data_IF_545468659050
#
_entry.id   IF_545468659050
#
_cell.length_a   1.000
_cell.length_b   1.000
_cell.length_c   1.000
_cell.angle_alpha   90.00
_cell.angle_beta   90.00
_cell.angle_gamma   90.00
#
_symmetry.space_group_name_H-M   'P 1'
#
loop_
_entity.id
_entity.type
_entity.pdbx_description
1 polymer ?
#
# COMPACT_ATOMS: atom_id res chain seq x y z
N UNK A 1 1.56 32.26 6.50
CA UNK A 1 0.94 31.01 6.45
C UNK A 1 0.55 31.13 5.38
N UNK A 2 0.29 31.91 4.66
CA UNK A 2 -0.57 31.31 3.21
C UNK A 2 1.06 29.86 2.32
N UNK A 3 2.18 30.48 2.16
CA UNK A 3 3.30 29.48 1.70
C UNK A 3 3.30 28.27 2.51
N UNK A 4 3.13 28.18 3.48
CA UNK A 4 3.10 26.84 4.27
C UNK A 4 2.13 26.13 3.82
N UNK A 5 0.70 26.20 3.72
CA UNK A 5 -0.64 25.43 3.20
C UNK A 5 -0.43 25.02 1.59
N UNK A 6 0.38 25.89 1.60
CA UNK A 6 0.42 25.56 -0.21
C UNK A 6 2.02 24.66 -0.48
N UNK A 7 3.04 24.90 0.68
CA UNK A 7 3.54 23.42 0.61
C UNK A 7 2.98 22.24 1.35
N UNK A 8 2.32 22.67 2.26
CA UNK A 8 1.45 20.84 2.67
C UNK A 8 0.52 20.61 1.72
N UNK A 9 -0.34 21.15 1.05
CA UNK A 9 -1.04 20.94 -0.49
C UNK A 9 -0.11 20.31 -1.59
N UNK A 10 0.77 20.62 -1.94
CA UNK A 10 1.76 20.25 -2.90
C UNK A 10 2.23 19.19 -2.19
N UNK A 11 2.80 18.90 -1.62
CA UNK A 11 3.37 17.78 -0.46
C UNK A 11 1.87 16.35 -0.31
N UNK A 12 0.78 16.76 -0.49
CA UNK A 12 -0.06 15.62 -0.08
C UNK A 12 -0.32 15.24 -1.49
N UNK A 13 -0.09 16.38 -2.80
CA UNK A 13 -0.57 15.83 -4.17
C UNK A 13 0.15 14.73 -4.48
N UNK A 14 1.79 15.16 -3.83
CA UNK A 14 2.86 14.27 -4.76
C UNK A 14 2.97 13.04 -3.92
N UNK A 15 2.28 13.06 -2.26
CA UNK A 15 1.78 11.68 -1.91
C UNK A 15 1.31 10.83 -2.50
N UNK A 16 -0.03 11.20 -2.83
CA UNK A 16 -0.85 10.40 -3.76
C UNK A 16 -0.57 10.17 -4.70
N UNK A 17 0.05 10.95 -5.71
CA UNK A 17 0.18 10.57 -7.23
C UNK A 17 1.30 8.99 -6.93
N UNK A 18 2.35 9.98 -6.72
CA UNK A 18 3.63 8.73 -5.82
C UNK A 18 3.19 7.35 -6.06
N UNK A 19 2.35 7.33 -4.52
CA UNK A 19 1.70 6.02 -4.35
C UNK A 19 0.61 5.59 -5.14
N UNK A 20 0.18 6.15 -5.87
CA UNK A 20 -0.70 5.57 -6.88
C UNK A 20 -0.35 5.43 -8.22
N UNK A 21 1.37 5.58 -8.11
CA UNK A 21 1.89 5.02 -9.82
C UNK A 21 2.87 4.05 -9.18
N UNK A 22 3.02 4.19 -7.93
CA UNK A 22 3.55 2.85 -7.17
C UNK A 22 2.82 1.50 -7.35
N UNK A 23 1.64 1.84 -6.24
CA UNK A 23 0.97 0.97 -6.70
C UNK A 23 0.42 0.15 -7.76
N UNK A 24 0.30 1.25 -8.66
CA UNK A 24 -0.69 0.62 -10.01
C UNK A 24 1.29 -0.64 -10.90
N UNK A 25 2.03 0.39 -10.72
CA UNK A 25 3.50 -0.94 -11.14
C UNK A 25 3.84 -2.26 -10.40
N UNK A 26 3.08 -1.58 -8.97
CA UNK A 26 3.64 -3.27 -7.99
C UNK A 26 2.42 -4.36 -8.67
N UNK A 27 1.22 -3.86 -8.80
CA UNK A 27 0.25 -4.48 -9.19
C UNK A 27 0.45 -5.74 -10.59
N UNK A 28 0.76 -4.65 -11.50
CA UNK A 28 1.35 -5.36 -12.87
C UNK A 28 2.86 -5.99 -12.41
N UNK A 29 3.80 -5.80 -11.61
CA UNK A 29 5.32 -6.34 -11.93
C UNK A 29 4.82 -7.38 -11.26
N UNK A 30 4.29 -7.60 -10.02
CA UNK A 30 3.60 -8.98 -9.39
C UNK A 30 2.61 -9.64 -10.16
N UNK A 31 1.87 -9.67 -11.00
CA UNK A 31 1.32 -10.09 -11.78
C UNK A 31 2.10 -11.31 -12.65
N UNK A 32 3.31 -10.44 -12.92
CA UNK A 32 4.21 -11.16 -14.19
C UNK A 32 4.84 -11.67 -13.64
N UNK A 33 5.61 -11.97 -11.83
CA UNK A 33 6.58 -12.68 -11.69
C UNK A 33 5.66 -13.88 -11.17
N UNK A 34 4.40 -13.54 -11.15
CA UNK A 34 2.97 -14.85 -10.04
C UNK A 34 1.95 -14.66 -11.45
N UNK A 35 2.46 -15.54 -12.17
CA UNK A 35 0.77 -15.86 -13.16
C UNK A 35 -0.09 -16.12 -12.50
N UNK A 36 -1.51 -15.28 -12.72
CA UNK A 36 -2.48 -15.58 -11.44
C UNK A 36 -2.80 -14.72 -10.28
N UNK A 37 -1.52 -14.39 -9.61
CA UNK A 37 -1.22 -13.92 -8.55
C UNK A 37 -1.94 -12.27 -8.97
N UNK A 38 -2.53 -11.60 -7.49
CA UNK A 38 -2.57 -10.30 -7.41
C UNK A 38 -2.12 -9.60 -6.29
N UNK A 39 -1.10 -8.61 -6.25
CA UNK A 39 -0.69 -7.80 -5.20
C UNK A 39 -1.24 -6.28 -5.25
N UNK A 40 -2.06 -5.63 -4.23
CA UNK A 40 -2.35 -4.00 -4.15
C UNK A 40 -1.53 -3.13 -2.76
N UNK A 41 -1.26 -2.31 -2.65
CA UNK A 41 -1.11 -1.29 -1.28
C UNK A 41 -2.17 -0.72 -1.27
N UNK A 42 -2.11 -0.83 0.75
CA UNK A 42 -2.94 -0.07 1.09
C UNK A 42 -2.76 1.42 1.81
N UNK A 43 -2.69 2.39 1.62
CA UNK A 43 -2.34 3.57 2.33
C UNK A 43 -3.10 3.34 3.71
N UNK A 44 -2.08 2.91 4.62
CA UNK A 44 -2.99 3.42 6.40
C UNK A 44 -3.48 5.12 6.86
N UNK A 45 -4.57 4.86 7.45
CA UNK A 45 -4.78 6.47 7.67
C UNK A 45 -4.80 6.22 9.32
N UNK A 46 -4.66 7.10 10.03
CA UNK A 46 -4.53 7.40 11.56
C UNK A 46 -6.06 7.12 12.11
N UNK A 47 -6.67 6.51 12.20
CA UNK A 47 -7.78 6.39 12.89
C UNK A 47 -7.52 7.29 14.16
N UNK A 48 -8.06 8.32 14.40
CA UNK A 48 -8.02 9.23 16.17
C UNK A 48 -8.80 8.07 16.50
N UNK A 49 -8.32 8.09 17.74
CA UNK A 49 -9.12 6.32 17.93
C UNK A 49 -10.17 6.59 18.39
N UNK A 50 -10.94 5.46 17.66
CA UNK A 50 -12.74 5.76 17.52
C UNK A 50 -13.14 4.69 16.04
N UNK A 51 -13.63 3.81 16.74
CA UNK A 51 -14.85 3.08 15.63
C UNK A 51 -14.00 1.88 15.00
N UNK A 52 -13.54 1.00 15.67
CA UNK A 52 -14.37 -0.85 15.52
C UNK A 52 -14.59 -1.34 16.60
N UNK A 53 -15.88 -1.68 17.04
CA UNK A 53 -16.43 -2.87 16.41
C UNK A 53 -17.96 -2.35 16.66
N UNK A 54 -18.62 -2.70 15.78
CA UNK A 54 -20.33 -3.20 15.45
C UNK A 54 -20.78 -4.12 16.55
N UNK A 55 -21.58 -4.09 17.19
CA UNK A 55 -22.74 -4.94 17.59
C UNK A 55 -24.32 -4.28 17.82
N UNK A 56 -25.21 -4.82 17.43
CA UNK A 56 -26.37 -4.11 17.54
C UNK A 56 -27.31 -3.70 18.58
N UNK A 57 -28.04 -2.56 18.77
CA UNK A 57 -28.85 -2.45 19.42
C UNK A 57 -29.45 -1.37 19.43
N UNK A 58 -30.91 -0.69 19.36
CA UNK A 58 -31.64 0.12 19.16
C UNK A 58 -32.09 1.01 20.58
N UNK A 59 -31.98 2.36 20.13
CA UNK A 59 -32.17 3.18 21.57
C UNK A 59 -32.37 4.73 20.85
N UNK A 60 -33.34 5.08 20.75
CA UNK A 60 -33.65 6.62 20.52
C UNK A 60 -32.93 7.87 21.55
N UNK A 61 -32.53 9.07 20.84
CA UNK A 61 -31.57 10.07 21.34
C UNK A 61 -31.55 11.42 20.77
N UNK A 62 -32.60 12.28 20.58
CA UNK A 62 -32.52 13.07 19.70
C UNK A 62 -31.06 14.00 20.73
N UNK A 63 -30.08 14.56 19.87
CA UNK A 63 -29.42 15.78 20.55
C UNK A 63 -28.80 16.26 19.12
N UNK A 64 -28.84 17.61 19.36
CA UNK A 64 -28.30 18.61 18.06
C UNK A 64 -26.76 19.10 18.69
N UNK A 65 -26.32 19.63 17.25
CA UNK A 65 -25.36 20.50 16.67
C UNK A 65 -24.62 20.47 17.08
N UNK A 66 -23.20 20.15 16.23
CA UNK A 66 -22.07 20.17 16.35
C UNK A 66 -21.56 21.13 14.98
N UNK A 67 -21.72 22.23 14.19
CA UNK A 67 -21.21 23.00 13.41
C UNK A 67 -19.31 22.88 13.28
N UNK A 68 -18.95 22.67 12.16
CA UNK A 68 -17.38 22.27 12.20
C UNK A 68 -17.12 22.17 10.76
N UNK A 69 -17.29 22.97 9.78
CA UNK A 69 -16.86 23.22 8.38
C UNK A 69 -15.55 23.98 8.26
N UNK A 70 -14.31 23.34 9.17
CA UNK A 70 -12.93 24.24 9.12
C UNK A 70 -12.50 23.09 7.88
N UNK A 71 -12.42 23.74 6.46
CA UNK A 71 -11.50 23.57 5.60
C UNK A 71 -10.43 22.78 5.74
N UNK A 72 -10.71 21.50 6.15
CA UNK A 72 -9.07 20.64 6.73
C UNK A 72 -8.33 20.80 5.67
N UNK A 73 -7.03 21.71 5.26
CA UNK A 73 -6.09 21.47 3.99
C UNK A 73 -5.84 19.69 4.59
N UNK A 74 -5.53 19.13 3.78
CA UNK A 74 -5.46 17.89 3.94
C UNK A 74 -3.72 17.42 4.43
N UNK A 75 -3.63 17.22 6.16
CA UNK A 75 -2.09 17.15 6.14
C UNK A 75 -2.19 15.45 5.81
N UNK A 76 -0.42 15.77 5.69
CA UNK A 76 -0.04 14.07 5.79
C UNK A 76 0.11 13.09 6.88
N UNK A 77 -0.02 14.32 7.75
CA UNK A 77 0.09 13.61 9.51
C UNK A 77 -0.91 12.66 9.82
N UNK A 78 -2.02 12.61 8.37
CA UNK A 78 -3.34 11.64 8.72
C UNK A 78 -2.26 10.17 8.51
N UNK A 79 -1.19 9.91 7.34
CA UNK A 79 -0.65 8.44 7.14
C UNK A 79 -0.09 8.03 8.16
N UNK A 80 -0.24 6.94 8.45
CA UNK A 80 0.41 6.11 9.39
C UNK A 80 1.15 5.18 9.02
N UNK A 81 1.21 4.50 7.61
CA UNK A 81 2.14 4.12 6.77
C UNK A 81 1.53 3.55 5.63
N UNK A 82 1.57 2.04 5.23
CA UNK A 82 1.49 1.30 3.84
C UNK A 82 1.50 -0.30 4.35
N UNK A 83 0.19 -0.79 4.01
CA UNK A 83 -0.12 -2.27 4.06
C UNK A 83 -0.10 -2.69 2.97
N UNK A 84 0.57 -4.30 3.08
CA UNK A 84 0.46 -5.01 1.37
C UNK A 84 -0.42 -5.91 1.67
N UNK A 85 -1.27 -5.90 0.80
CA UNK A 85 -1.67 -7.27 0.41
C UNK A 85 -2.24 -8.11 -0.61
N UNK A 86 -1.71 -9.34 -0.75
CA UNK A 86 -1.28 -10.30 -1.99
C UNK A 86 -2.26 -11.56 -2.38
N UNK A 87 -2.31 -12.20 -3.03
CA UNK A 87 -2.99 -13.14 -3.33
C UNK A 87 -2.29 -13.70 -4.04
N UNK A 88 -1.50 -15.06 -3.57
CA UNK A 88 -0.76 -15.80 -5.09
C UNK A 88 -1.67 -17.16 -5.78
N UNK A 89 -2.86 -17.03 -5.11
CA UNK A 89 -3.82 -18.14 -5.57
C UNK A 89 -4.95 -18.03 -6.57
N UNK A 90 -4.62 -17.16 -7.17
CA UNK A 90 -5.54 -16.49 -8.54
C UNK A 90 -6.67 -15.36 -8.08
N UNK A 91 -7.27 -15.13 -8.83
CA UNK A 91 -7.85 -13.53 -8.89
C UNK A 91 -9.41 -13.53 -7.64
N UNK A 92 -9.63 -14.86 -7.35
CA UNK A 92 -10.34 -15.00 -6.29
C UNK A 92 -10.25 -15.74 -4.67
N UNK A 93 -8.49 -15.45 -4.70
CA UNK A 93 -8.04 -16.21 -4.01
C UNK A 93 -7.68 -15.29 -2.73
N UNK A 94 -8.22 -15.54 -1.60
CA UNK A 94 -8.12 -14.50 -0.15
C UNK A 94 -6.74 -13.86 -0.24
N UNK A 95 -6.78 -12.68 0.00
CA UNK A 95 -5.92 -11.81 -0.17
C UNK A 95 -5.17 -11.76 1.65
N UNK A 96 -3.97 -12.33 1.38
CA UNK A 96 -3.38 -12.17 3.01
C UNK A 96 -2.59 -10.71 3.22
N UNK A 97 -2.38 -10.84 4.17
CA UNK A 97 -1.23 -9.80 4.76
C UNK A 97 0.25 -10.53 4.55
N UNK A 98 1.19 -9.57 5.13
CA UNK A 98 2.46 -9.96 4.50
C UNK A 98 3.21 -10.98 6.24
N UNK A 99 2.67 -11.08 7.13
CA UNK A 99 2.68 -11.78 8.07
C UNK A 99 2.53 -13.18 7.70
N UNK A 100 1.47 -13.64 7.02
CA UNK A 100 1.06 -14.85 6.90
C UNK A 100 1.43 -15.21 5.78
N UNK A 101 2.17 -15.03 5.36
CA UNK A 101 3.20 -15.40 3.83
C UNK A 101 4.61 -15.63 4.57
N UNK A 102 4.49 -17.25 4.10
CA UNK A 102 5.77 -18.08 3.93
C UNK A 102 7.24 -17.02 3.43
N UNK A 103 8.03 -17.64 3.59
CA UNK A 103 9.74 -16.50 4.04
C UNK A 103 10.08 -16.60 2.17
N UNK A 104 9.88 -17.67 1.23
CA UNK A 104 9.63 -16.95 0.28
C UNK A 104 9.10 -16.33 -0.40
N UNK A 105 7.98 -16.27 -0.37
CA UNK A 105 6.69 -15.38 -0.50
C UNK A 105 6.86 -13.90 -0.21
N UNK A 106 7.41 -13.93 1.02
CA UNK A 106 7.76 -12.02 1.13
C UNK A 106 8.88 -11.46 0.40
N UNK A 107 9.87 -12.68 0.71
CA UNK A 107 11.08 -12.20 -0.68
C UNK A 107 10.58 -12.02 -1.99
N UNK A 108 9.89 -12.90 -2.70
CA UNK A 108 9.42 -12.34 -3.85
C UNK A 108 8.61 -10.82 -4.22
N UNK A 109 7.54 -10.69 -2.96
CA UNK A 109 6.62 -9.03 -3.05
C UNK A 109 7.62 -7.98 -2.52
N UNK A 110 8.74 -8.81 -1.93
CA UNK A 110 10.07 -7.70 -1.69
C UNK A 110 10.65 -7.27 -2.94
N UNK A 111 11.11 -8.07 -4.00
CA UNK A 111 11.38 -8.11 -5.18
C UNK A 111 10.65 -7.16 -6.10
N UNK A 112 8.92 -7.93 -5.95
CA UNK A 112 8.00 -7.11 -7.28
C UNK A 112 8.20 -5.18 -6.67
N UNK A 113 8.12 -5.18 -5.38
CA UNK A 113 7.65 -3.63 -4.81
C UNK A 113 9.31 -2.87 -5.04
N UNK A 114 10.38 -3.58 -5.09
CA UNK A 114 11.97 -3.17 -5.50
C UNK A 114 11.66 -2.76 -6.81
N UNK A 115 11.17 -3.42 -8.05
CA UNK A 115 10.55 -2.86 -9.17
C UNK A 115 9.77 -2.09 -9.63
N UNK A 116 8.78 -2.42 -8.54
CA UNK A 116 7.73 -1.31 -9.11
C UNK A 116 8.25 0.17 -8.52
N UNK A 117 9.03 0.17 -7.71
CA UNK A 117 9.45 1.63 -7.21
C UNK A 117 10.97 2.10 -8.58
N UNK A 118 11.47 1.21 -9.00
CA UNK A 118 12.44 1.43 -10.06
C UNK A 118 11.65 1.61 -11.50
N UNK A 119 10.68 1.25 -11.70
CA UNK A 119 9.61 1.91 -12.53
C UNK A 119 9.12 3.52 -12.29
N UNK A 120 8.77 3.49 -11.50
CA UNK A 120 8.13 4.77 -10.97
C UNK A 120 9.14 5.84 -11.10
N UNK A 121 10.97 5.56 -10.62
CA UNK A 121 11.74 6.59 -9.94
C UNK A 121 13.22 5.89 -10.35
N UNK A 122 13.92 5.65 -11.91
CA UNK A 122 14.43 4.68 -11.51
C UNK A 122 15.83 5.36 -11.02
N UNK A 123 16.65 4.39 -9.87
CA UNK A 123 17.93 4.48 -9.42
C UNK A 123 18.81 4.47 -10.87
N UNK A 124 20.15 5.31 -10.33
CA UNK A 124 21.30 5.32 -11.44
C UNK A 124 21.93 3.65 -11.38
N UNK A 125 22.02 2.68 -10.27
CA UNK A 125 22.32 1.67 -10.10
C UNK A 125 21.65 0.63 -9.37
N UNK A 126 21.33 -0.30 -9.37
CA UNK A 126 21.15 -1.46 -8.57
C UNK A 126 22.01 -2.89 -8.21
N UNK A 127 22.36 -3.05 -7.02
CA UNK A 127 22.76 -4.43 -6.79
C UNK A 127 22.09 -5.27 -5.81
N UNK A 128 22.27 -6.15 -6.25
CA UNK A 128 21.32 -7.30 -5.60
C UNK A 128 22.02 -8.81 -5.13
N UNK A 129 22.54 -8.87 -3.67
CA UNK A 129 23.02 -10.14 -3.76
C UNK A 129 22.18 -11.18 -3.04
N UNK A 130 22.29 -12.02 -3.66
CA UNK A 130 21.45 -13.57 -3.52
C UNK A 130 20.18 -14.12 -3.29
N UNK A 131 19.61 -13.06 -4.43
CA UNK A 131 17.82 -13.28 -4.49
C UNK A 131 17.76 -13.89 -5.18
N UNK A 132 18.73 -15.54 -5.95
CA UNK A 132 18.13 -16.48 -6.23
C UNK A 132 17.76 -17.49 -5.02
N UNK A 133 18.38 -17.30 -3.71
CA UNK A 133 18.43 -18.20 -2.81
C UNK A 133 16.93 -18.39 -2.29
N UNK A 134 16.46 -16.94 -2.22
CA UNK A 134 15.35 -16.90 -1.60
C UNK A 134 14.30 -17.45 -2.51
N UNK A 135 14.36 -17.45 -4.16
CA UNK A 135 13.52 -17.48 -4.98
C UNK A 135 13.42 -19.35 -5.58
N UNK A 136 12.20 -19.69 -5.31
CA UNK A 136 11.84 -21.25 -6.06
C UNK A 136 12.45 -21.28 -7.09
N UNK A 137 12.90 -22.74 -7.56
CA UNK A 137 13.35 -23.04 -8.69
C UNK A 137 12.45 -22.20 -10.17
N UNK A 138 11.09 -22.20 -9.62
CA UNK A 138 9.51 -22.22 -10.81
C UNK A 138 9.83 -20.51 -10.68
N UNK A 139 10.42 -19.61 -9.64
CA UNK A 139 10.43 -18.02 -9.52
C UNK A 139 11.16 -17.50 -10.00
N UNK A 140 12.86 -18.22 -10.12
CA UNK A 140 13.82 -17.80 -10.90
C UNK A 140 13.73 -17.63 -12.22
N UNK A 141 13.26 -18.63 -12.71
CA UNK A 141 13.05 -17.88 -14.45
C UNK A 141 12.36 -16.44 -14.40
N UNK A 142 11.41 -16.42 -13.78
CA UNK A 142 10.72 -14.94 -14.05
C UNK A 142 11.59 -14.03 -13.73
N UNK A 143 12.74 -13.72 -13.08
CA UNK A 143 13.56 -12.77 -12.49
C UNK A 143 14.52 -12.81 -13.40
N UNK A 144 15.47 -13.57 -13.96
CA UNK A 144 16.53 -14.05 -14.51
C UNK A 144 15.81 -13.65 -16.44
#
# INVERSE_FOLDING_TARGET
MELMNVLELRKYEAIQLTFKQVSKNFSEVFQKLVPGGKATLVMKKGDVEGSQSQDEGEGSGESERGSGSQSSVPSVDQFTGVGIRVSFTGKQGEMREMQQLSGGQKSLVALALIFAIQKCDPAPFYLFDEIDQALDAQHRKAVS
#
